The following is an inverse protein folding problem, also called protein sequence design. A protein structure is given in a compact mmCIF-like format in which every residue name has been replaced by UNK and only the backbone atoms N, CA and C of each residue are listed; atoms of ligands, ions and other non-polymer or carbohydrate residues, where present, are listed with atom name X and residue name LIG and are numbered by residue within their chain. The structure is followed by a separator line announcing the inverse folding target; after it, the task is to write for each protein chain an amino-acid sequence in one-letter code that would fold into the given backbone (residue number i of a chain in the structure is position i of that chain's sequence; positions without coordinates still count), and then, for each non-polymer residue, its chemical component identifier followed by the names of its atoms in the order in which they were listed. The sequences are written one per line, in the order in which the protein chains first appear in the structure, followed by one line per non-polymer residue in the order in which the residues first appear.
data_IF_803363596731
#
_entry.id   IF_803363596731
#
_cell.length_a   1.000
_cell.length_b   1.000
_cell.length_c   1.000
_cell.angle_alpha   90.00
_cell.angle_beta   90.00
_cell.angle_gamma   90.00
#
_symmetry.space_group_name_H-M   'P 1'
#
loop_
_entity.id
_entity.type
_entity.pdbx_description
1 polymer ?
#
# COMPACT_ATOMS: atom_id res chain seq x y z
N UNK A 1 2.00 54.39 46.04
CA UNK A 1 2.29 54.56 44.86
C UNK A 1 3.72 53.49 44.48
N UNK A 2 3.89 53.72 43.37
CA UNK A 2 5.14 52.27 42.73
C UNK A 2 5.54 51.71 43.31
N UNK A 3 5.02 50.34 43.19
CA UNK A 3 5.82 48.77 43.28
C UNK A 3 6.79 49.23 41.80
N UNK A 4 8.17 48.94 42.22
CA UNK A 4 9.14 49.12 40.99
C UNK A 4 9.19 47.14 40.59
N UNK A 5 9.33 46.76 39.57
CA UNK A 5 9.70 45.68 39.05
C UNK A 5 11.02 45.14 38.65
N UNK A 6 11.94 43.72 39.44
CA UNK A 6 12.64 43.39 38.87
C UNK A 6 12.59 42.20 38.29
N UNK A 7 12.81 41.98 37.56
CA UNK A 7 13.15 40.82 36.50
C UNK A 7 14.01 40.12 36.63
N UNK A 8 13.80 38.81 37.31
CA UNK A 8 14.91 37.77 37.39
C UNK A 8 14.39 37.33 35.75
N UNK A 9 15.92 37.21 35.45
CA UNK A 9 15.53 36.32 33.78
C UNK A 9 16.37 34.75 33.98
N UNK A 10 14.99 33.47 34.33
CA UNK A 10 15.06 32.81 34.58
C UNK A 10 15.73 31.46 33.35
N UNK A 11 16.70 31.16 33.24
CA UNK A 11 17.35 30.62 31.93
C UNK A 11 17.25 29.38 31.96
N UNK A 12 16.05 28.46 31.45
CA UNK A 12 16.15 27.07 31.27
C UNK A 12 16.95 26.53 30.64
N UNK A 13 18.22 26.01 30.83
CA UNK A 13 18.50 25.35 30.33
C UNK A 13 17.72 23.30 29.81
N UNK A 14 17.37 23.74 28.42
CA UNK A 14 16.88 22.31 28.11
C UNK A 14 17.79 21.51 27.80
N UNK A 15 18.29 20.34 28.74
CA UNK A 15 18.83 19.12 28.72
C UNK A 15 18.41 18.08 27.20
N UNK A 16 18.44 18.14 25.93
CA UNK A 16 18.02 17.50 25.14
C UNK A 16 19.16 16.15 25.33
N UNK A 17 18.84 15.43 26.24
CA UNK A 17 19.09 13.95 26.81
C UNK A 17 18.74 13.37 24.99
N UNK A 18 19.30 12.94 24.25
CA UNK A 18 19.35 12.18 23.03
C UNK A 18 19.40 10.26 23.47
N UNK A 19 17.61 10.22 23.69
CA UNK A 19 18.03 8.61 23.99
C UNK A 19 18.37 7.93 23.00
N UNK A 20 19.39 7.35 22.74
CA UNK A 20 20.07 6.33 21.68
C UNK A 20 20.06 5.11 22.65
N UNK A 21 18.10 4.97 22.45
CA UNK A 21 17.80 3.66 22.74
C UNK A 21 18.34 2.95 21.06
N UNK A 22 19.08 1.77 21.92
CA UNK A 22 18.98 0.48 21.11
C UNK A 22 17.92 0.06 20.89
N UNK A 23 17.07 -0.36 20.22
CA UNK A 23 16.11 -1.43 19.77
C UNK A 23 16.61 -2.62 19.84
N UNK A 24 16.80 -3.71 20.44
CA UNK A 24 17.23 -4.60 20.81
C UNK A 24 16.06 -5.52 20.29
N UNK A 25 15.96 -6.93 19.99
CA UNK A 25 14.61 -7.66 19.32
C UNK A 25 15.27 -8.69 19.02
N UNK A 26 15.11 -10.09 18.92
CA UNK A 26 15.03 -11.16 18.84
C UNK A 26 14.06 -11.48 17.50
N UNK A 27 14.38 -12.08 16.50
CA UNK A 27 13.97 -12.49 15.65
C UNK A 27 13.03 -13.65 16.15
N UNK A 28 11.87 -14.59 15.87
CA UNK A 28 11.79 -15.68 16.51
C UNK A 28 12.30 -16.28 14.97
N UNK A 29 12.72 -17.75 15.31
CA UNK A 29 13.59 -18.68 14.46
C UNK A 29 12.28 -19.06 13.33
N UNK A 30 12.90 -19.12 12.51
CA UNK A 30 11.90 -19.04 10.80
C UNK A 30 11.11 -20.71 11.29
N UNK A 31 9.91 -20.45 11.24
CA UNK A 31 8.63 -21.64 11.57
C UNK A 31 9.38 -23.12 10.31
N UNK A 32 9.39 -23.96 11.20
CA UNK A 32 9.81 -25.53 10.23
C UNK A 32 8.55 -26.02 9.22
N UNK A 33 8.32 -25.38 8.13
CA UNK A 33 7.13 -26.04 7.73
C UNK A 33 6.81 -27.47 7.10
N UNK A 34 6.07 -28.11 6.67
CA UNK A 34 5.52 -29.21 6.76
C UNK A 34 5.77 -28.99 5.57
N UNK A 35 6.77 -30.51 4.65
CA UNK A 35 6.47 -30.70 3.48
C UNK A 35 5.03 -31.16 2.29
N UNK A 36 4.65 -30.38 1.59
CA UNK A 36 3.92 -30.72 0.86
C UNK A 36 4.14 -31.23 -0.37
N UNK A 37 2.54 -32.09 -0.98
CA UNK A 37 2.99 -32.92 -2.15
C UNK A 37 2.50 -32.33 -3.63
N UNK A 38 1.87 -30.97 -3.60
CA UNK A 38 1.94 -30.34 -4.68
C UNK A 38 2.01 -28.72 -4.83
N UNK A 39 2.64 -27.81 -5.39
CA UNK A 39 2.34 -26.62 -5.84
C UNK A 39 1.14 -26.34 -5.77
N UNK A 40 0.31 -24.70 -4.86
CA UNK A 40 -1.49 -24.87 -4.82
C UNK A 40 -1.44 -23.67 -5.03
N UNK A 41 -2.30 -22.84 -5.49
CA UNK A 41 -2.66 -21.76 -6.08
C UNK A 41 -4.37 -21.28 -5.75
N UNK A 42 -4.57 -20.21 -5.10
CA UNK A 42 -5.95 -20.03 -4.43
C UNK A 42 -5.77 -18.59 -5.18
N UNK A 43 -7.40 -18.42 -5.07
CA UNK A 43 -7.48 -17.08 -6.01
C UNK A 43 -8.93 -16.49 -5.11
N UNK A 44 -8.96 -15.43 -5.20
CA UNK A 44 -10.29 -14.73 -4.24
C UNK A 44 -10.29 -12.89 -5.16
N UNK A 45 -11.46 -12.49 -4.94
CA UNK A 45 -12.29 -11.33 -5.26
C UNK A 45 -12.86 -10.79 -4.58
N UNK A 46 -12.53 -9.96 -3.49
CA UNK A 46 -13.69 -9.25 -2.40
C UNK A 46 -14.24 -8.01 -3.02
N UNK A 47 -15.51 -7.63 -2.98
CA UNK A 47 -15.79 -6.09 -3.23
C UNK A 47 -15.09 -5.18 -2.17
N UNK A 48 -14.55 -4.20 -2.34
CA UNK A 48 -14.21 -2.91 -1.44
C UNK A 48 -14.68 -1.59 -1.45
N UNK A 49 -15.74 -1.85 -2.32
CA UNK A 49 -16.38 -0.70 -2.11
C UNK A 49 -17.22 0.38 -1.39
N UNK A 50 -16.95 1.19 -0.66
CA UNK A 50 -17.54 2.17 0.56
C UNK A 50 -18.95 2.52 0.06
N UNK A 51 -19.85 3.05 0.87
CA UNK A 51 -20.63 3.80 0.41
C UNK A 51 -19.82 5.51 0.04
N UNK A 52 -21.12 5.86 -0.86
CA UNK A 52 -20.41 7.24 -1.39
C UNK A 52 -20.73 8.46 -0.53
N UNK A 53 -20.41 9.65 -0.93
CA UNK A 53 -20.17 10.67 0.16
C UNK A 53 -18.38 11.03 0.92
N UNK A 54 -17.45 10.05 0.56
CA UNK A 54 -15.75 10.08 0.66
C UNK A 54 -15.48 11.03 0.15
N UNK A 55 -14.31 11.80 0.00
CA UNK A 55 -13.51 12.47 -0.62
C UNK A 55 -13.06 11.33 -1.05
N UNK A 56 -12.06 11.76 -2.75
CA UNK A 56 -11.25 10.83 -3.11
C UNK A 56 -9.73 10.85 -2.87
N UNK A 57 -8.92 10.13 -2.89
CA UNK A 57 -7.20 10.53 -2.74
C UNK A 57 -6.58 10.35 -4.48
N UNK A 58 -5.67 11.04 -4.05
CA UNK A 58 -4.95 11.09 -5.56
C UNK A 58 -4.58 12.15 -6.25
N UNK A 59 -5.30 13.07 -6.26
CA UNK A 59 -5.46 14.10 -6.61
C UNK A 59 -5.58 15.37 -5.69
N UNK A 60 -5.33 15.20 -4.70
CA UNK A 60 -5.25 16.46 -3.87
C UNK A 60 -6.25 17.38 -3.45
N UNK A 61 -5.87 18.55 -3.51
CA UNK A 61 -6.58 20.16 -3.35
C UNK A 61 -7.96 20.00 -4.57
N UNK A 62 -7.50 18.93 -5.80
CA UNK A 62 -8.12 19.66 -7.35
C UNK A 62 -9.13 18.14 -7.27
N UNK A 63 -9.31 17.41 -6.20
CA UNK A 63 -10.34 15.81 -5.78
C UNK A 63 -11.47 16.48 -5.88
N UNK A 64 -12.23 15.64 -6.21
CA UNK A 64 -13.59 15.92 -5.43
C UNK A 64 -14.41 14.16 -4.62
N UNK A 65 -15.49 14.54 -4.64
CA UNK A 65 -16.33 13.31 -3.61
C UNK A 65 -16.88 12.05 -4.51
N UNK A 66 -16.84 10.94 -4.10
CA UNK A 66 -17.33 10.11 -4.98
C UNK A 66 -18.38 10.32 -4.37
N UNK A 67 -19.90 10.33 -5.89
CA UNK A 67 -21.02 10.72 -5.30
C UNK A 67 -21.70 9.14 -5.96
N UNK A 68 -21.02 8.51 -6.49
CA UNK A 68 -21.68 7.13 -6.71
C UNK A 68 -21.06 5.95 -7.42
N UNK A 69 -21.20 5.06 -7.58
CA UNK A 69 -20.02 4.12 -8.44
C UNK A 69 -20.58 4.01 -10.19
N UNK A 70 -19.10 3.86 -11.04
CA UNK A 70 -19.56 3.42 -12.29
C UNK A 70 -18.67 2.28 -12.22
N UNK A 71 -17.65 2.04 -11.87
CA UNK A 71 -17.94 0.43 -11.21
C UNK A 71 -17.41 0.38 -10.03
N UNK A 72 -17.35 -0.87 -9.50
CA UNK A 72 -17.02 -1.60 -7.97
C UNK A 72 -15.55 -1.39 -7.93
N UNK A 73 -14.71 -1.03 -7.04
CA UNK A 73 -13.44 -1.16 -5.88
C UNK A 73 -13.58 -3.09 -5.79
N UNK A 74 -12.04 -3.31 -5.73
CA UNK A 74 -11.98 -4.47 -5.69
C UNK A 74 -10.53 -4.90 -4.98
N UNK A 75 -10.89 -6.09 -4.34
CA UNK A 75 -9.23 -6.84 -3.69
C UNK A 75 -8.89 -7.95 -4.60
N UNK A 76 -8.47 -8.03 -5.13
CA UNK A 76 -7.91 -9.34 -5.46
C UNK A 76 -6.61 -9.85 -4.86
N UNK A 77 -6.66 -10.92 -4.60
CA UNK A 77 -5.60 -11.86 -4.11
C UNK A 77 -5.60 -12.83 -4.80
N UNK A 78 -4.16 -13.73 -5.05
CA UNK A 78 -3.64 -14.69 -5.35
C UNK A 78 -2.62 -15.31 -4.03
N UNK A 79 -2.82 -16.11 -3.64
CA UNK A 79 -2.55 -16.72 -2.88
C UNK A 79 -1.36 -18.39 -3.53
N UNK A 80 -0.21 -18.56 -3.10
CA UNK A 80 0.80 -19.20 -3.54
C UNK A 80 1.32 -20.38 -2.38
N UNK A 81 1.42 -21.57 -2.89
CA UNK A 81 1.82 -22.31 -1.88
C UNK A 81 3.17 -23.56 -2.27
N UNK A 82 4.54 -23.36 -2.48
CA UNK A 82 5.33 -24.18 -2.58
C UNK A 82 5.14 -25.98 -2.46
N UNK A 83 5.93 -26.81 -2.36
CA UNK A 83 6.35 -28.44 -2.23
C UNK A 83 6.91 -28.17 -0.87
N UNK A 84 7.59 -26.98 -0.61
CA UNK A 84 8.50 -26.71 1.07
C UNK A 84 7.60 -26.39 1.70
N UNK A 85 6.02 -26.12 1.69
CA UNK A 85 4.93 -25.40 2.62
C UNK A 85 5.05 -23.99 2.56
N UNK A 86 6.13 -23.33 1.52
CA UNK A 86 6.75 -21.67 2.15
C UNK A 86 5.31 -20.99 0.90
N UNK A 87 4.71 -19.89 1.73
CA UNK A 87 3.62 -19.32 1.21
C UNK A 87 3.44 -18.07 1.13
N UNK A 88 2.60 -17.09 0.49
CA UNK A 88 2.78 -16.01 0.16
C UNK A 88 1.61 -15.78 -0.40
N UNK A 89 0.86 -14.45 -0.11
CA UNK A 89 -0.37 -13.55 -1.05
C UNK A 89 0.44 -12.38 -1.54
N UNK A 90 -0.44 -12.51 -2.79
CA UNK A 90 -0.27 -11.03 -3.54
C UNK A 90 -1.57 -10.86 -3.90
N UNK A 91 -1.89 -9.25 -3.51
CA UNK A 91 -3.09 -8.64 -3.43
C UNK A 91 -3.14 -7.51 -4.35
N UNK A 92 -3.78 -7.04 -5.26
CA UNK A 92 -4.26 -5.89 -6.22
C UNK A 92 -5.27 -5.42 -5.88
N UNK A 93 -5.11 -4.15 -5.40
CA UNK A 93 -6.20 -3.46 -4.45
C UNK A 93 -6.70 -2.25 -5.50
N UNK A 94 -8.01 -2.03 -5.72
CA UNK A 94 -8.54 -1.15 -6.34
C UNK A 94 -8.61 0.17 -5.70
N UNK A 95 -7.79 0.98 -5.27
CA UNK A 95 -7.05 2.14 -4.03
C UNK A 95 -6.04 3.08 -5.12
N UNK A 96 -5.83 4.27 -4.31
CA UNK A 96 -4.88 5.10 -4.69
C UNK A 96 -3.57 5.29 -4.06
N UNK A 97 -3.88 4.33 -2.66
CA UNK A 97 -2.27 3.63 -2.16
C UNK A 97 -2.87 2.25 -1.38
N UNK A 98 -1.38 1.92 -0.83
CA UNK A 98 -1.49 0.98 0.60
C UNK A 98 -0.59 1.94 1.59
N UNK A 99 -1.19 2.18 2.18
CA UNK A 99 -0.50 2.79 3.81
C UNK A 99 0.28 1.61 4.46
N UNK A 100 1.41 1.85 5.34
CA UNK A 100 2.50 0.67 6.19
C UNK A 100 1.26 0.22 7.13
N UNK A 101 0.85 1.04 7.90
CA UNK A 101 -0.48 0.91 8.90
C UNK A 101 -1.50 0.12 8.37
N UNK A 102 -1.94 -0.14 7.38
CA UNK A 102 -3.13 -0.75 7.00
C UNK A 102 -2.64 -2.23 6.13
N UNK A 103 -1.44 -2.03 6.09
CA UNK A 103 -0.79 -3.89 5.16
C UNK A 103 -0.61 -4.44 7.11
N UNK A 104 -0.17 -3.93 8.45
CA UNK A 104 0.08 -4.41 9.17
C UNK A 104 -1.40 -4.46 9.92
N UNK A 105 -2.41 -3.51 9.91
CA UNK A 105 -3.85 -3.90 10.16
C UNK A 105 -4.31 -5.15 9.56
N UNK A 106 -4.41 -5.53 8.20
CA UNK A 106 -4.45 -6.50 7.44
C UNK A 106 -3.80 -8.02 7.85
N UNK A 107 -2.80 -8.19 8.48
CA UNK A 107 -1.80 -9.35 8.55
C UNK A 107 -2.17 -9.63 10.28
N UNK A 108 -3.07 -8.67 10.92
CA UNK A 108 -3.27 -8.80 12.46
C UNK A 108 -4.61 -9.29 11.91
N UNK A 109 -5.45 -9.08 10.74
CA UNK A 109 -6.62 -9.94 10.68
C UNK A 109 -6.85 -10.89 10.30
N UNK A 110 -5.60 -11.45 9.26
CA UNK A 110 -5.74 -12.66 9.00
C UNK A 110 -4.97 -13.68 9.77
N UNK A 111 -3.98 -13.13 10.19
CA UNK A 111 -3.99 -14.20 11.78
C UNK A 111 -4.76 -14.68 12.66
N UNK A 112 -6.19 -13.17 12.79
CA UNK A 112 -7.27 -13.63 13.60
C UNK A 112 -7.92 -14.45 13.40
N UNK A 113 -8.07 -14.92 11.67
CA UNK A 113 -8.82 -15.45 11.28
C UNK A 113 -8.00 -17.02 10.87
N UNK A 114 -6.64 -16.86 11.90
CA UNK A 114 -6.37 -18.42 11.64
C UNK A 114 -5.69 -18.85 10.34
N UNK A 115 -5.36 -18.11 9.46
CA UNK A 115 -4.66 -18.33 8.83
C UNK A 115 -2.98 -17.75 8.97
N UNK A 116 -2.19 -19.02 8.54
CA UNK A 116 -0.26 -18.77 8.90
C UNK A 116 0.36 -17.81 7.94
N UNK A 117 -0.14 -16.67 7.38
CA UNK A 117 0.21 -15.78 6.82
C UNK A 117 0.91 -14.75 7.57
N UNK A 118 2.54 -14.67 8.13
CA UNK A 118 3.44 -13.42 8.56
C UNK A 118 3.25 -12.07 7.42
N UNK A 119 2.82 -10.61 8.08
CA UNK A 119 3.11 -9.89 7.42
C UNK A 119 4.34 -9.63 6.00
N UNK A 120 5.08 -10.45 6.23
CA UNK A 120 5.94 -10.09 5.06
C UNK A 120 6.10 -11.08 4.35
N UNK A 121 4.89 -11.88 4.53
CA UNK A 121 4.39 -12.56 3.13
C UNK A 121 3.20 -12.25 2.56
N UNK A 122 2.81 -11.41 2.65
CA UNK A 122 1.59 -10.67 2.16
C UNK A 122 1.94 -9.20 1.68
N UNK A 123 2.41 -9.47 0.09
CA UNK A 123 2.08 -8.64 -0.56
C UNK A 123 1.01 -7.69 -1.24
N UNK A 124 1.01 -6.53 -1.00
CA UNK A 124 -0.17 -5.45 -0.87
C UNK A 124 0.00 -4.24 -1.84
N UNK A 125 -0.69 -4.24 -3.44
CA UNK A 125 -0.14 -3.37 -4.41
C UNK A 125 -1.72 -2.33 -4.46
N UNK A 126 -1.60 -1.15 -4.60
CA UNK A 126 -2.55 -0.19 -4.98
C UNK A 126 -2.73 -0.04 -6.79
N UNK A 127 -3.57 -0.08 -7.29
CA UNK A 127 -3.90 -0.05 -8.56
C UNK A 127 -3.04 1.55 -8.92
N UNK A 128 -3.46 2.12 -7.73
CA UNK A 128 -2.98 4.21 -7.89
C UNK A 128 -4.67 4.49 -8.64
N UNK A 129 -5.93 4.06 -8.37
CA UNK A 129 -6.61 4.71 -9.10
C UNK A 129 -6.64 5.80 -8.23
N UNK A 130 -7.15 6.83 -8.89
CA UNK A 130 -7.88 8.31 -8.28
C UNK A 130 -9.40 8.44 -7.56
N UNK A 131 -9.76 7.44 -7.96
CA UNK A 131 -11.30 7.49 -8.24
C UNK A 131 -11.52 6.74 -6.96
N UNK A 132 -10.81 6.25 -5.81
CA UNK A 132 -11.06 5.37 -4.59
C UNK A 132 -11.13 6.64 -3.44
N UNK A 133 -11.68 6.16 -2.04
CA UNK A 133 -11.92 6.98 -1.07
C UNK A 133 -10.37 7.70 -0.49
N UNK A 134 -9.89 8.92 0.05
CA UNK A 134 -8.95 9.01 0.17
C UNK A 134 -7.89 9.20 1.34
N UNK A 135 -9.12 9.56 2.96
CA UNK A 135 -8.97 9.58 4.17
C UNK A 135 -8.56 8.02 5.14
N UNK A 136 -7.97 7.26 4.34
CA UNK A 136 -7.59 6.14 5.56
C UNK A 136 -5.90 5.66 5.53
N UNK A 137 -5.32 6.91 5.10
CA UNK A 137 -3.86 6.56 5.05
C UNK A 137 -3.20 6.66 6.79
N UNK A 138 -2.44 5.36 7.49
CA UNK A 138 -1.78 5.51 8.35
C UNK A 138 -0.45 6.76 8.55
N UNK A 139 -0.53 7.26 7.00
CA UNK A 139 0.70 8.77 7.66
C UNK A 139 0.05 9.94 7.35
N UNK A 140 0.46 10.92 8.31
CA UNK A 140 -0.49 12.41 8.75
C UNK A 140 -0.56 12.91 7.25
N UNK A 141 0.63 12.91 6.98
CA UNK A 141 1.21 13.72 5.52
C UNK A 141 -0.28 13.38 4.35
N UNK A 142 -0.54 11.80 4.40
CA UNK A 142 -1.49 11.38 3.24
C UNK A 142 -3.09 12.13 3.37
N UNK A 143 -3.29 12.24 4.94
CA UNK A 143 -4.41 12.49 5.55
C UNK A 143 -4.33 13.82 5.43
N UNK A 144 -3.29 14.83 5.06
CA UNK A 144 -3.63 16.02 4.86
C UNK A 144 -3.96 16.50 3.72
N UNK A 145 -2.63 15.43 2.42
CA UNK A 145 -2.73 16.30 1.15
C UNK A 145 -3.07 15.60 0.10
N UNK A 146 -3.29 14.27 0.14
CA UNK A 146 -4.14 12.93 -0.68
C UNK A 146 -5.56 13.46 -1.11
N UNK A 147 -5.96 14.59 -0.70
CA UNK A 147 -7.80 14.80 -0.80
C UNK A 147 -7.86 15.96 -0.22
N UNK A 148 -9.14 16.21 -0.89
CA UNK A 148 -9.31 17.69 -0.87
C UNK A 148 -10.04 18.12 0.79
N UNK A 149 -10.44 16.96 1.63
CA UNK A 149 -10.97 16.68 2.87
C UNK A 149 -9.83 16.43 3.37
N UNK A 150 -9.64 17.27 4.87
CA UNK A 150 -8.43 16.25 5.55
C UNK A 150 -8.84 15.50 6.56
N UNK A 151 -8.10 14.41 7.01
CA UNK A 151 -8.31 13.74 8.37
C UNK A 151 -8.27 12.62 8.21
N UNK A 152 -8.57 11.36 9.23
CA UNK A 152 -8.39 10.02 9.29
C UNK A 152 -9.23 9.41 9.62
N UNK A 153 -10.26 8.65 8.62
CA UNK A 153 -11.67 7.89 8.81
C UNK A 153 -11.01 6.43 9.74
N UNK A 154 -11.08 6.37 10.34
CA UNK A 154 -11.08 5.00 11.17
C UNK A 154 -11.88 3.84 10.57
N UNK A 155 -13.16 4.15 10.14
CA UNK A 155 -14.28 3.57 10.17
C UNK A 155 -13.86 2.93 8.62
N UNK A 156 -13.14 3.63 7.78
CA UNK A 156 -12.66 3.48 6.12
C UNK A 156 -11.82 2.42 6.16
N UNK A 157 -10.87 2.94 7.11
CA UNK A 157 -9.81 2.33 7.17
C UNK A 157 -9.95 0.65 7.44
N UNK A 158 -10.75 0.53 8.44
CA UNK A 158 -11.15 -0.82 9.26
C UNK A 158 -12.19 -1.51 8.18
N UNK A 159 -12.75 -0.88 7.35
CA UNK A 159 -13.84 -1.32 6.28
C UNK A 159 -13.03 -1.96 5.49
N UNK A 160 -11.55 -1.68 4.87
CA UNK A 160 -10.83 -2.01 3.88
C UNK A 160 -9.54 -3.03 4.37
N UNK A 161 -8.99 -2.69 5.66
CA UNK A 161 -8.45 -3.92 6.66
C UNK A 161 -9.63 -5.38 6.32
N UNK A 162 -10.51 -4.93 7.10
CA UNK A 162 -11.80 -6.05 7.09
C UNK A 162 -11.78 -6.96 5.62
N UNK A 163 -12.16 -6.29 4.61
CA UNK A 163 -12.31 -6.36 3.74
C UNK A 163 -11.20 -7.17 2.48
N UNK A 164 -10.05 -6.82 2.81
CA UNK A 164 -8.75 -7.10 1.94
C UNK A 164 -8.03 -8.42 3.13
N UNK A 165 -8.32 -8.24 4.09
CA UNK A 165 -8.11 -10.06 4.85
C UNK A 165 -8.53 -10.73 4.17
N UNK A 166 -10.07 -10.62 4.29
CA UNK A 166 -11.17 -11.44 3.81
C UNK A 166 -10.98 -12.04 2.36
N UNK A 167 -10.17 -10.98 1.38
CA UNK A 167 -10.11 -11.81 0.13
C UNK A 167 -8.79 -12.43 0.19
N UNK A 168 -7.81 -12.36 1.70
CA UNK A 168 -7.18 -13.40 1.46
C UNK A 168 -7.03 -14.73 2.10
N UNK A 169 -7.92 -14.58 3.00
CA UNK A 169 -8.22 -15.96 4.09
C UNK A 169 -9.16 -16.68 2.65
N UNK A 170 -10.34 -15.74 1.54
CA UNK A 170 -10.74 -16.48 0.82
C UNK A 170 -9.28 -17.48 -0.35
N UNK A 171 -8.68 -16.65 -0.71
CA UNK A 171 -7.49 -17.29 -1.39
C UNK A 171 -7.13 -18.37 -0.77
N UNK A 172 -7.19 -18.15 0.56
CA UNK A 172 -6.20 -19.31 0.94
C UNK A 172 -7.25 -20.64 0.97
N UNK A 173 -8.36 -20.42 1.41
CA UNK A 173 -9.40 -21.34 1.22
C UNK A 173 -9.82 -22.07 0.09
N UNK A 174 -9.52 -21.23 -0.86
CA UNK A 174 -9.83 -21.52 -2.60
C UNK A 174 -8.70 -22.55 -3.41
N UNK A 175 -7.74 -22.37 -2.22
CA UNK A 175 -6.26 -23.24 -2.93
C UNK A 175 -6.23 -24.21 -3.68
N UNK A 176 -5.51 -24.75 -4.54
CA UNK A 176 -5.70 -26.25 -5.28
C UNK A 176 -4.58 -26.18 -5.96
N UNK A 177 -4.19 -27.60 -6.27
CA UNK A 177 -3.05 -27.69 -7.21
C UNK A 177 -3.30 -26.97 -8.38
N UNK A 178 -2.06 -26.23 -8.81
CA UNK A 178 -1.96 -25.72 -9.95
C UNK A 178 -0.83 -25.65 -10.58
N UNK A 179 -0.25 -25.39 -11.83
CA UNK A 179 0.89 -24.86 -12.18
C UNK A 179 0.87 -23.42 -12.73
N UNK A 180 2.06 -23.05 -12.22
CA UNK A 180 2.41 -21.44 -12.57
C UNK A 180 2.87 -21.12 -13.74
N UNK A 181 2.53 -20.35 -14.88
CA UNK A 181 3.62 -20.23 -16.18
C UNK A 181 3.55 -18.85 -16.03
N UNK A 182 5.00 -17.93 -16.92
CA UNK A 182 5.31 -16.27 -16.81
C UNK A 182 5.55 -16.17 -18.52
N UNK A 183 4.89 -15.54 -19.02
CA UNK A 183 5.49 -14.49 -20.44
C UNK A 183 5.70 -13.16 -19.99
N UNK A 184 5.95 -12.67 -21.00
CA UNK A 184 6.26 -10.98 -21.58
C UNK A 184 6.37 -10.38 -22.83
N UNK A 185 5.38 -9.41 -22.80
CA UNK A 185 5.45 -8.94 -23.86
C UNK A 185 5.65 -7.03 -23.94
N UNK A 186 5.88 -6.60 -24.89
CA UNK A 186 6.24 -5.30 -25.12
C UNK A 186 5.13 -4.83 -25.51
N UNK A 187 4.32 -3.75 -24.97
CA UNK A 187 2.94 -2.93 -25.20
C UNK A 187 3.63 -1.59 -25.57
N UNK A 188 4.13 -0.93 -26.76
CA UNK A 188 4.22 0.59 -27.12
C UNK A 188 3.15 1.35 -26.82
N UNK A 189 3.28 2.67 -26.96
CA UNK A 189 2.47 3.59 -26.91
C UNK A 189 0.72 3.36 -26.06
N UNK A 190 0.65 2.92 -24.85
CA UNK A 190 0.06 2.91 -23.80
C UNK A 190 0.23 3.92 -22.97
N UNK A 191 1.38 3.90 -22.33
CA UNK A 191 1.62 5.34 -21.28
C UNK A 191 2.93 6.28 -22.00
N UNK A 192 2.94 7.29 -21.35
CA UNK A 192 3.50 8.43 -22.03
C UNK A 192 4.79 8.67 -20.75
N UNK A 193 5.58 9.28 -21.01
CA UNK A 193 6.28 9.80 -19.42
C UNK A 193 6.10 11.21 -19.65
N UNK A 194 5.35 11.63 -17.99
CA UNK A 194 4.63 12.94 -18.18
C UNK A 194 6.01 14.14 -17.42
N UNK A 195 7.66 14.26 -17.73
CA UNK A 195 8.79 14.41 -16.81
C UNK A 195 9.82 13.96 -17.49
N UNK A 196 9.68 14.11 -19.18
CA UNK A 196 10.50 13.81 -19.65
C UNK A 196 12.22 14.62 -19.62
N UNK A 197 12.29 15.48 -19.19
CA UNK A 197 13.26 16.44 -18.94
C UNK A 197 14.12 15.95 -17.84
N UNK A 198 13.31 15.48 -17.04
CA UNK A 198 14.02 14.80 -15.51
C UNK A 198 14.83 13.40 -15.86
N UNK A 199 13.87 12.73 -16.72
CA UNK A 199 14.29 11.51 -17.66
C UNK A 199 16.04 11.82 -18.51
N UNK A 200 15.85 12.69 -19.22
CA UNK A 200 16.92 13.13 -20.07
C UNK A 200 17.94 13.22 -19.40
N UNK A 201 18.40 13.92 -17.85
CA UNK A 201 19.29 13.88 -16.69
C UNK A 201 19.86 12.28 -16.27
N UNK A 202 19.14 11.24 -16.54
CA UNK A 202 19.66 9.85 -16.60
C UNK A 202 20.91 9.70 -17.06
N UNK A 203 21.51 9.00 -16.47
CA UNK A 203 23.26 8.55 -16.60
C UNK A 203 22.82 7.50 -18.15
N UNK A 204 21.64 6.57 -18.36
CA UNK A 204 21.56 5.56 -18.65
C UNK A 204 20.47 5.54 -19.80
N UNK A 205 20.38 6.82 -19.76
CA UNK A 205 19.01 7.80 -20.70
C UNK A 205 19.28 7.20 -22.81
N UNK A 206 20.82 7.15 -22.92
CA UNK A 206 20.68 6.59 -24.65
C UNK A 206 20.84 5.82 -24.49
N UNK A 207 20.80 4.72 -23.44
CA UNK A 207 20.59 3.03 -24.33
C UNK A 207 19.15 2.60 -23.90
N UNK A 208 18.63 3.29 -22.84
CA UNK A 208 16.72 3.42 -23.17
C UNK A 208 16.30 4.21 -24.10
N UNK A 209 16.53 5.13 -24.99
CA UNK A 209 16.47 5.49 -25.72
C UNK A 209 16.51 5.34 -27.43
N UNK A 210 17.84 4.38 -27.47
CA UNK A 210 18.21 3.23 -28.78
C UNK A 210 17.27 2.49 -28.47
N UNK A 211 17.03 2.06 -27.44
CA UNK A 211 16.13 0.36 -27.52
C UNK A 211 14.13 1.02 -27.79
N UNK A 212 14.25 1.97 -27.64
CA UNK A 212 12.84 2.41 -27.74
C UNK A 212 12.68 3.90 -28.72
N UNK A 213 13.59 3.31 -29.85
CA UNK A 213 13.73 4.77 -30.79
C UNK A 213 12.47 4.62 -31.95
N UNK A 214 11.91 3.28 -31.86
CA UNK A 214 10.66 3.58 -32.41
C UNK A 214 9.22 4.53 -32.12
N UNK A 215 9.57 4.93 -30.64
CA UNK A 215 8.71 5.86 -29.73
C UNK A 215 8.75 7.07 -30.32
N UNK A 216 7.58 7.52 -30.12
CA UNK A 216 7.62 9.32 -30.61
C UNK A 216 7.97 10.55 -29.44
N UNK A 217 8.85 10.83 -29.48
CA UNK A 217 9.57 11.96 -28.19
C UNK A 217 8.88 13.18 -28.64
N UNK A 218 7.53 14.14 -27.83
CA UNK A 218 6.77 14.49 -27.93
C UNK A 218 7.66 15.45 -26.84
N UNK A 219 8.31 16.89 -27.19
CA UNK A 219 8.36 18.00 -26.40
C UNK A 219 7.22 18.68 -26.13
N UNK A 220 7.03 18.77 -25.45
CA UNK A 220 5.65 20.05 -24.50
C UNK A 220 6.47 21.45 -25.27
#
# INVERSE_FOLDING_TARGET
MRHFFHKGVATILLFLSGCYGKISGTLPPPQQLSQQQNFCVGAAKVDITPIPGIAMGGYSIVGTTGRGYWTRLYARTIYFRDTKGHSFAMVSCDLWSVSGGLADRIAELVKKHGKPLAREQIILAATHTHHSPGNFSTSPMYNEFASYRKGFDNNLFDFFAQRIAQSIVQAIESSKPATVSFSQKKIPALVRNRSLDAFLLNVDRNAILSKNAQLTIEKN
#
